data_IF_549895097008
#
_entry.id   IF_549895097008
#
_cell.length_a   1.000
_cell.length_b   1.000
_cell.length_c   1.000
_cell.angle_alpha   90.00
_cell.angle_beta   90.00
_cell.angle_gamma   90.00
#
_symmetry.space_group_name_H-M   'P 1'
#
loop_
_entity.id
_entity.type
_entity.pdbx_description
1 polymer ?
#
# COMPACT_ATOMS: atom_id res chain seq x y z
N UNK A 1 1.28 -56.54 -14.02
CA UNK A 1 2.19 -55.21 -14.15
C UNK A 1 1.62 -54.33 -15.24
N UNK A 2 2.01 -52.91 -15.61
CA UNK A 2 1.03 -51.89 -16.01
C UNK A 2 -0.23 -51.82 -15.81
N UNK A 3 -0.52 -50.51 -15.16
CA UNK A 3 -1.75 -49.91 -14.59
C UNK A 3 -1.66 -48.77 -13.69
N UNK A 4 -0.60 -48.53 -13.36
CA UNK A 4 -0.26 -47.38 -12.25
C UNK A 4 0.84 -46.32 -12.46
N UNK A 5 0.85 -46.02 -13.61
CA UNK A 5 1.91 -45.20 -14.43
C UNK A 5 1.80 -43.77 -14.95
N UNK A 6 0.54 -43.50 -15.11
CA UNK A 6 -0.34 -42.40 -15.56
C UNK A 6 -1.13 -41.77 -15.21
N UNK A 7 -1.44 -41.81 -13.65
CA UNK A 7 -2.00 -40.57 -12.93
C UNK A 7 -1.54 -39.90 -12.50
N UNK A 8 -0.08 -39.74 -12.32
CA UNK A 8 1.29 -39.13 -11.85
C UNK A 8 1.46 -37.97 -12.23
N UNK A 9 1.27 -37.97 -13.59
CA UNK A 9 1.99 -36.94 -14.86
C UNK A 9 1.08 -35.93 -14.86
N UNK A 10 -0.21 -36.25 -14.87
CA UNK A 10 -1.77 -34.86 -15.66
C UNK A 10 -2.06 -34.61 -14.69
N UNK A 11 -1.71 -34.55 -13.17
CA UNK A 11 -2.06 -34.17 -12.00
C UNK A 11 -0.50 -32.86 -11.36
N UNK A 12 0.42 -33.18 -11.97
CA UNK A 12 1.00 -32.07 -12.03
C UNK A 12 1.85 -31.39 -12.92
N UNK A 13 0.87 -31.43 -14.20
CA UNK A 13 0.87 -30.36 -15.03
C UNK A 13 -0.44 -29.26 -14.67
N UNK A 14 -1.49 -29.66 -13.96
CA UNK A 14 -2.08 -28.99 -13.94
C UNK A 14 -2.25 -28.31 -12.45
N UNK A 15 -1.88 -28.44 -11.65
CA UNK A 15 -0.85 -27.58 -10.45
C UNK A 15 0.20 -26.61 -10.63
N UNK A 16 0.74 -26.80 -11.81
CA UNK A 16 1.53 -25.90 -12.07
C UNK A 16 1.21 -24.66 -13.37
N UNK A 17 -0.16 -25.20 -14.02
CA UNK A 17 -0.94 -24.19 -14.48
C UNK A 17 -1.49 -22.87 -13.65
N UNK A 18 -2.10 -23.27 -12.39
CA UNK A 18 -2.85 -22.41 -11.63
C UNK A 18 -2.12 -21.77 -10.71
N UNK A 19 -0.23 -21.91 -10.49
CA UNK A 19 0.34 -20.92 -9.75
C UNK A 19 0.78 -19.58 -10.68
N UNK A 20 0.44 -20.01 -11.85
CA UNK A 20 1.25 -18.57 -12.37
C UNK A 20 0.27 -17.80 -13.23
N UNK A 21 -0.87 -17.92 -12.81
CA UNK A 21 -2.12 -17.00 -13.27
C UNK A 21 -2.61 -15.92 -12.24
N UNK A 22 -2.38 -15.83 -10.87
CA UNK A 22 -3.21 -15.13 -10.29
C UNK A 22 -2.19 -14.24 -9.58
N UNK A 23 -1.45 -13.79 -10.42
CA UNK A 23 -0.44 -12.35 -9.59
C UNK A 23 -0.46 -10.92 -10.08
N UNK A 24 -1.08 -10.73 -11.65
CA UNK A 24 -0.82 -9.30 -12.10
C UNK A 24 -2.68 -8.97 -12.58
N UNK A 25 -3.93 -9.44 -12.27
CA UNK A 25 -4.85 -9.29 -12.62
C UNK A 25 -5.77 -8.26 -11.59
N UNK A 26 -5.33 -7.10 -10.45
CA UNK A 26 -5.91 -6.29 -9.84
C UNK A 26 -5.95 -4.65 -10.15
N UNK A 27 -4.59 -4.90 -11.30
CA UNK A 27 -4.47 -3.07 -11.35
C UNK A 27 -4.88 -3.24 -13.09
N UNK A 28 -5.05 -3.46 -13.73
CA UNK A 28 -5.42 -4.22 -15.03
C UNK A 28 -7.19 -3.67 -15.47
N UNK A 29 -7.67 -4.34 -14.14
CA UNK A 29 -9.64 -4.54 -14.42
C UNK A 29 -9.73 -3.17 -14.02
N UNK A 30 -9.10 -2.23 -13.37
CA UNK A 30 -9.68 -0.82 -13.15
C UNK A 30 -9.27 0.21 -13.99
N UNK A 31 -7.99 -0.22 -14.60
CA UNK A 31 -7.32 0.69 -16.44
C UNK A 31 -8.49 0.59 -17.04
N UNK A 32 -8.80 -0.63 -17.83
CA UNK A 32 -10.15 -1.11 -18.57
C UNK A 32 -10.91 -0.61 -18.62
N UNK A 33 -11.62 -1.18 -17.67
CA UNK A 33 -13.25 -0.10 -16.72
C UNK A 33 -13.21 1.30 -17.06
N UNK A 34 -12.35 2.51 -16.73
CA UNK A 34 -12.37 3.36 -16.87
C UNK A 34 -11.90 3.57 -18.48
N UNK A 35 -10.98 2.92 -19.44
CA UNK A 35 -11.09 3.20 -20.61
C UNK A 35 -12.36 2.66 -21.36
N UNK A 36 -12.80 1.93 -20.96
CA UNK A 36 -14.01 1.35 -21.59
C UNK A 36 -14.88 2.28 -21.57
N UNK A 37 -15.73 2.65 -19.98
CA UNK A 37 -16.78 3.97 -19.96
C UNK A 37 -16.17 5.43 -20.56
N UNK A 38 -14.89 5.82 -20.67
CA UNK A 38 -14.84 7.08 -21.29
C UNK A 38 -15.17 6.59 -22.76
N UNK A 39 -14.27 5.92 -23.49
CA UNK A 39 -15.06 5.03 -25.19
C UNK A 39 -16.02 4.97 -25.42
N UNK A 40 -17.09 4.17 -24.50
CA UNK A 40 -18.63 4.67 -24.77
C UNK A 40 -19.32 5.90 -24.06
N UNK A 41 -18.74 6.87 -23.29
CA UNK A 41 -19.24 8.21 -23.79
C UNK A 41 -18.88 9.06 -24.17
N UNK A 42 -17.68 8.78 -24.90
CA UNK A 42 -16.92 9.47 -26.14
C UNK A 42 -17.91 9.13 -27.64
N UNK A 43 -18.30 7.69 -27.76
CA UNK A 43 -18.86 7.33 -28.66
C UNK A 43 -20.57 8.05 -29.19
N UNK A 44 -21.16 7.43 -27.52
CA UNK A 44 -22.50 8.45 -28.09
C UNK A 44 -22.43 10.19 -28.08
N UNK A 45 -21.18 10.72 -27.42
CA UNK A 45 -21.69 11.89 -27.49
C UNK A 45 -21.38 12.45 -29.04
N UNK A 46 -20.19 11.90 -29.53
CA UNK A 46 -20.38 12.45 -31.10
C UNK A 46 -21.36 12.05 -31.81
N UNK A 47 -21.88 11.14 -31.91
CA UNK A 47 -22.96 10.50 -32.86
C UNK A 47 -24.55 11.83 -32.92
N UNK A 48 -24.03 12.91 -31.92
CA UNK A 48 -25.52 13.34 -31.74
C UNK A 48 -24.96 14.86 -32.33
N UNK A 49 -24.09 15.11 -32.73
CA UNK A 49 -24.16 16.61 -32.83
C UNK A 49 -23.48 16.49 -34.70
N UNK A 50 -23.99 15.61 -35.45
CA UNK A 50 -24.12 15.71 -36.75
C UNK A 50 -25.99 15.62 -37.00
N UNK A 51 -26.19 16.77 -36.74
CA UNK A 51 -27.62 17.33 -36.77
C UNK A 51 -27.03 18.18 -38.71
N UNK A 52 -26.97 17.22 -39.55
CA UNK A 52 -27.06 16.97 -40.81
C UNK A 52 -28.48 17.44 -41.18
N UNK A 53 -28.92 19.16 -41.22
CA UNK A 53 -29.82 19.17 -41.74
C UNK A 53 -30.07 19.05 -43.09
N UNK A 54 -29.79 17.64 -42.99
CA UNK A 54 -30.59 17.51 -44.92
C UNK A 54 -32.02 17.58 -44.19
N UNK A 55 -32.43 18.49 -45.39
CA UNK A 55 -33.99 18.75 -45.62
C UNK A 55 -34.19 17.04 -46.35
N UNK A 56 -34.67 16.87 -45.31
CA UNK A 56 -35.04 14.99 -45.57
C UNK A 56 -36.27 15.15 -45.86
N UNK A 57 -37.29 14.86 -46.95
CA UNK A 57 -38.37 15.04 -47.12
C UNK A 57 -39.31 13.92 -45.44
N UNK A 58 -39.44 14.07 -45.03
CA UNK A 58 -40.48 13.45 -44.14
C UNK A 58 -41.11 12.52 -45.12
N UNK A 59 -40.55 11.03 -44.49
CA UNK A 59 -41.29 9.93 -45.05
C UNK A 59 -43.15 10.15 -45.40
N UNK A 60 -43.87 9.88 -46.30
CA UNK A 60 -44.91 10.06 -46.02
C UNK A 60 -45.24 8.90 -45.16
N UNK A 61 -46.49 9.13 -44.48
CA UNK A 61 -47.34 8.36 -43.47
C UNK A 61 -47.38 7.08 -44.18
N UNK A 62 -47.05 5.69 -43.74
CA UNK A 62 -47.06 4.47 -44.71
C UNK A 62 -48.92 4.05 -44.53
N UNK A 63 -49.52 3.94 -46.13
CA UNK A 63 -50.41 3.76 -46.30
C UNK A 63 -50.41 2.29 -45.85
N UNK A 64 -52.43 1.90 -46.22
CA UNK A 64 -52.88 0.87 -45.86
C UNK A 64 -51.99 -0.34 -46.33
N UNK A 65 -51.66 -1.23 -44.98
CA UNK A 65 -50.94 -2.74 -46.12
C UNK A 65 -51.38 -3.28 -46.97
N UNK A 66 -51.03 -3.97 -47.97
CA UNK A 66 -51.59 -4.82 -49.28
C UNK A 66 -52.25 -5.86 -48.36
N UNK A 67 -52.33 -6.57 -47.49
CA UNK A 67 -52.82 -7.56 -46.54
C UNK A 67 -54.14 -7.00 -45.61
N UNK A 68 -54.75 -5.45 -46.21
CA UNK A 68 -55.92 -4.78 -46.02
C UNK A 68 -56.78 -5.19 -46.67
N UNK A 69 -58.19 -5.58 -46.65
CA UNK A 69 -59.14 -5.13 -47.56
C UNK A 69 -59.62 -4.28 -48.20
N UNK A 70 -59.53 -3.75 -49.28
CA UNK A 70 -60.05 -2.21 -49.57
C UNK A 70 -61.50 -2.28 -48.68
N UNK A 71 -62.04 -0.76 -48.19
CA UNK A 71 -63.30 -0.44 -47.61
C UNK A 71 -64.31 -0.65 -48.75
N UNK A 72 -65.76 -1.28 -47.97
CA UNK A 72 -66.61 -1.48 -48.91
C UNK A 72 -67.10 -0.43 -49.57
N UNK A 73 -66.87 1.16 -49.39
CA UNK A 73 -67.30 2.33 -50.74
C UNK A 73 -66.21 2.21 -51.51
N UNK A 74 -64.89 1.95 -51.60
CA UNK A 74 -63.74 2.16 -52.34
C UNK A 74 -63.72 0.73 -53.48
N UNK A 75 -64.40 -0.51 -53.29
CA UNK A 75 -64.55 -1.72 -54.09
C UNK A 75 -65.26 -1.95 -54.80
N UNK A 76 -66.45 -0.56 -55.38
CA UNK A 76 -66.95 -0.28 -56.57
C UNK A 76 -67.14 1.34 -56.97
N UNK A 77 -65.90 2.19 -55.92
CA UNK A 77 -66.03 3.13 -56.41
C UNK A 77 -64.77 3.45 -58.03
N UNK A 78 -65.29 3.70 -59.43
CA UNK A 78 -64.42 4.11 -60.34
C UNK A 78 -64.07 5.49 -60.54
N UNK A 79 -62.62 6.00 -60.25
CA UNK A 79 -62.19 7.38 -60.26
C UNK A 79 -62.40 7.86 -61.71
N UNK A 80 -63.56 8.31 -61.49
CA UNK A 80 -63.76 9.16 -63.09
C UNK A 80 -62.82 10.74 -63.29
N UNK A 81 -62.12 10.48 -64.31
CA UNK A 81 -61.46 11.82 -64.68
C UNK A 81 -61.78 12.96 -65.68
N UNK A 82 -61.73 13.92 -65.04
CA UNK A 82 -62.43 15.15 -65.83
C UNK A 82 -61.68 15.26 -67.12
N UNK A 83 -62.70 15.41 -67.91
CA UNK A 83 -62.22 15.49 -69.42
C UNK A 83 -61.62 16.58 -69.55
N UNK A 84 -60.61 16.86 -70.42
CA UNK A 84 -59.90 17.79 -70.64
C UNK A 84 -59.85 18.31 -72.24
N UNK A 85 -59.47 19.67 -72.56
CA UNK A 85 -59.42 19.54 -74.08
C UNK A 85 -58.00 19.04 -74.61
N UNK A 86 -58.07 18.61 -76.04
CA UNK A 86 -56.70 17.93 -76.58
C UNK A 86 -55.37 19.14 -76.44
N UNK A 87 -56.02 20.47 -76.80
CA UNK A 87 -54.39 21.15 -76.83
C UNK A 87 -54.30 21.58 -75.75
N UNK A 88 -54.53 22.07 -74.50
CA UNK A 88 -54.11 21.70 -73.61
C UNK A 88 -53.53 20.78 -72.67
N UNK A 89 -54.10 19.71 -72.99
CA UNK A 89 -53.36 18.17 -72.48
C UNK A 89 -51.92 18.36 -73.16
N UNK A 90 -51.80 18.70 -74.61
CA UNK A 90 -50.72 18.83 -75.25
C UNK A 90 -49.95 19.82 -74.93
N UNK A 91 -50.34 21.00 -74.71
CA UNK A 91 -49.38 21.88 -73.76
C UNK A 91 -48.97 21.44 -72.80
N UNK A 92 -49.55 20.69 -71.73
CA UNK A 92 -49.21 20.53 -70.18
C UNK A 92 -48.33 19.73 -70.16
N UNK A 93 -48.36 18.48 -71.51
CA UNK A 93 -47.46 17.61 -71.57
C UNK A 93 -45.73 18.02 -72.27
N UNK A 94 -45.57 19.15 -72.96
CA UNK A 94 -44.95 19.64 -73.64
C UNK A 94 -43.87 20.10 -72.38
N UNK A 95 -44.59 21.02 -71.63
CA UNK A 95 -44.42 22.39 -70.62
C UNK A 95 -43.82 21.31 -69.69
N UNK A 96 -44.39 20.02 -68.98
CA UNK A 96 -43.75 18.95 -68.07
C UNK A 96 -42.56 18.44 -68.78
N UNK A 97 -42.30 18.66 -69.81
CA UNK A 97 -41.52 17.48 -70.58
C UNK A 97 -40.06 18.62 -70.71
N UNK A 98 -40.35 19.80 -71.09
CA UNK A 98 -39.34 20.85 -71.15
C UNK A 98 -38.11 21.42 -69.63
N UNK A 99 -39.33 21.70 -68.66
CA UNK A 99 -39.08 21.44 -67.08
C UNK A 99 -38.67 20.46 -66.78
N UNK A 100 -38.68 18.93 -66.92
CA UNK A 100 -38.17 17.60 -66.61
C UNK A 100 -36.64 17.65 -66.95
N UNK A 101 -36.56 18.37 -68.23
CA UNK A 101 -35.25 18.10 -69.01
C UNK A 101 -34.17 19.23 -68.38
N UNK A 102 -34.93 20.61 -68.36
CA UNK A 102 -34.13 21.96 -67.69
C UNK A 102 -33.77 21.36 -66.28
N UNK A 103 -34.62 20.60 -65.34
CA UNK A 103 -33.97 19.93 -63.47
C UNK A 103 -33.17 19.10 -63.88
N UNK A 104 -33.39 17.68 -64.99
CA UNK A 104 -32.55 16.82 -65.02
C UNK A 104 -30.90 17.61 -65.62
N UNK A 105 -30.93 18.33 -66.47
CA UNK A 105 -29.80 18.88 -66.65
C UNK A 105 -28.94 19.67 -65.53
N UNK A 106 -29.79 20.25 -64.76
CA UNK A 106 -28.85 21.03 -63.56
C UNK A 106 -28.54 19.98 -62.54
N UNK A 107 -29.37 18.96 -62.43
CA UNK A 107 -29.09 17.89 -61.06
C UNK A 107 -27.96 17.35 -61.90
N UNK A 108 -28.29 16.87 -63.07
CA UNK A 108 -26.40 16.24 -63.61
C UNK A 108 -24.94 17.56 -63.11
N UNK A 109 -24.87 18.33 -63.39
CA UNK A 109 -24.19 19.71 -63.40
C UNK A 109 -23.54 19.86 -62.05
N UNK A 110 -24.89 19.77 -60.99
CA UNK A 110 -24.16 19.87 -59.65
C UNK A 110 -23.93 18.58 -59.01
N UNK A 111 -24.39 17.33 -59.75
CA UNK A 111 -23.72 16.11 -59.51
C UNK A 111 -21.94 16.26 -59.79
N UNK A 112 -21.54 16.31 -60.92
CA UNK A 112 -20.15 16.25 -61.33
C UNK A 112 -19.77 17.80 -60.82
N UNK A 113 -20.52 18.90 -60.52
CA UNK A 113 -19.67 19.42 -59.65
C UNK A 113 -19.19 19.56 -58.54
N UNK A 114 -20.48 18.95 -57.67
CA UNK A 114 -19.87 17.70 -56.23
C UNK A 114 -18.84 16.80 -56.16
N UNK A 115 -18.76 16.38 -57.32
CA UNK A 115 -17.67 14.93 -57.40
C UNK A 115 -16.36 15.61 -58.04
N UNK A 116 -16.45 17.03 -58.59
CA UNK A 116 -14.93 17.53 -58.78
C UNK A 116 -14.40 18.13 -57.48
N UNK A 117 -15.79 19.15 -57.03
CA UNK A 117 -15.45 19.52 -55.73
C UNK A 117 -15.06 18.64 -54.44
N UNK A 118 -14.79 17.24 -54.94
CA UNK A 118 -14.36 16.36 -54.06
C UNK A 118 -13.09 16.49 -53.12
N UNK A 119 -13.57 17.62 -52.39
CA UNK A 119 -12.40 17.73 -50.95
C UNK A 119 -11.87 16.78 -50.40
N UNK A 120 -12.26 15.18 -51.07
CA UNK A 120 -11.44 13.70 -50.87
C UNK A 120 -9.76 13.98 -50.74
N UNK A 121 -9.13 14.61 -51.64
CA UNK A 121 -7.93 14.98 -51.92
C UNK A 121 -7.47 15.50 -50.79
N UNK A 122 -8.17 17.11 -50.65
CA UNK A 122 -7.37 18.22 -49.78
C UNK A 122 -7.30 17.44 -48.27
N UNK A 123 -8.55 16.90 -48.26
CA UNK A 123 -8.92 15.91 -46.60
C UNK A 123 -8.02 14.87 -46.56
N UNK A 124 -7.24 13.76 -47.79
CA UNK A 124 -6.42 13.16 -47.73
C UNK A 124 -5.31 13.68 -47.62
N UNK A 125 -5.10 14.82 -47.80
CA UNK A 125 -3.68 15.57 -47.38
C UNK A 125 -3.31 15.71 -46.12
N UNK A 126 -4.75 16.11 -45.82
CA UNK A 126 -4.94 16.69 -44.35
C UNK A 126 -4.07 15.58 -43.22
N UNK A 127 -5.05 14.39 -43.47
CA UNK A 127 -5.19 13.83 -42.85
C UNK A 127 -3.54 12.36 -42.89
N UNK A 128 -2.95 12.49 -44.20
CA UNK A 128 -1.99 12.49 -44.23
C UNK A 128 -0.48 13.17 -43.43
N UNK A 129 -0.81 14.69 -43.28
CA UNK A 129 0.08 14.82 -42.78
C UNK A 129 -0.07 14.84 -41.06
N UNK A 130 -1.48 14.60 -40.77
CA UNK A 130 -1.76 14.39 -39.37
C UNK A 130 -0.97 13.21 -39.05
N UNK A 131 -1.04 12.48 -39.75
CA UNK A 131 -0.62 10.91 -38.75
C UNK A 131 1.14 10.90 -39.25
N UNK A 132 1.91 11.99 -39.99
CA UNK A 132 2.78 12.08 -40.27
C UNK A 132 3.34 13.22 -38.28
N UNK A 133 2.81 14.09 -38.31
CA UNK A 133 2.34 14.44 -36.76
C UNK A 133 2.39 13.57 -35.82
N UNK A 134 1.85 12.84 -35.89
CA UNK A 134 1.33 11.96 -34.92
C UNK A 134 2.62 11.01 -34.63
N UNK A 135 3.17 10.12 -35.79
CA UNK A 135 4.26 9.39 -35.18
C UNK A 135 5.34 10.07 -35.35
N UNK A 136 5.81 11.24 -35.30
CA UNK A 136 6.71 11.96 -35.11
C UNK A 136 6.49 12.64 -33.73
N UNK A 137 5.42 12.65 -33.11
CA UNK A 137 5.01 13.21 -31.57
C UNK A 137 5.53 11.51 -31.04
N UNK A 138 4.85 10.55 -31.28
CA UNK A 138 5.44 9.30 -30.49
C UNK A 138 6.66 8.85 -30.34
N UNK A 139 7.58 8.97 -31.66
CA UNK A 139 8.83 9.03 -31.41
C UNK A 139 9.64 9.66 -30.45
N UNK A 140 9.21 10.97 -30.04
CA UNK A 140 9.68 11.28 -29.19
C UNK A 140 9.21 11.54 -28.28
N UNK A 141 7.90 10.82 -27.64
CA UNK A 141 7.63 10.31 -26.26
C UNK A 141 8.05 9.09 -26.29
N UNK A 142 8.04 8.50 -27.03
CA UNK A 142 9.05 7.08 -26.79
C UNK A 142 11.12 7.43 -26.30
N UNK A 143 11.78 8.16 -26.93
CA UNK A 143 12.63 8.89 -26.77
C UNK A 143 12.44 9.21 -25.08
N UNK A 144 11.76 10.45 -24.71
CA UNK A 144 11.65 10.12 -23.20
C UNK A 144 10.70 9.51 -22.42
N UNK A 145 10.55 8.47 -22.63
CA UNK A 145 10.16 7.30 -21.93
C UNK A 145 11.21 6.55 -21.55
N UNK A 146 12.35 6.20 -22.43
CA UNK A 146 13.58 5.76 -22.74
C UNK A 146 14.21 6.14 -21.60
N UNK A 147 14.83 7.16 -21.95
CA UNK A 147 15.31 8.63 -20.62
C UNK A 147 14.60 8.24 -19.55
N UNK A 148 13.46 8.32 -19.21
CA UNK A 148 13.23 8.58 -17.92
C UNK A 148 13.16 6.72 -17.10
N UNK A 149 13.08 5.96 -18.19
CA UNK A 149 13.76 4.10 -17.98
C UNK A 149 14.89 4.24 -17.09
N UNK A 150 15.78 4.84 -17.96
CA UNK A 150 17.30 5.09 -17.77
C UNK A 150 17.72 5.59 -16.32
N UNK A 151 16.61 6.33 -16.50
CA UNK A 151 17.07 7.26 -14.45
C UNK A 151 16.33 6.33 -13.67
N UNK A 152 14.98 5.56 -14.11
CA UNK A 152 14.82 4.54 -13.04
C UNK A 152 15.42 3.83 -12.69
N UNK A 153 16.41 2.66 -13.59
CA UNK A 153 17.04 1.81 -13.21
C UNK A 153 18.34 2.11 -12.69
N UNK A 154 18.76 3.96 -12.70
CA UNK A 154 19.80 4.33 -12.20
C UNK A 154 19.63 4.35 -10.83
N UNK A 155 18.39 4.98 -10.24
CA UNK A 155 18.19 4.83 -9.34
C UNK A 155 17.59 4.16 -8.41
N UNK A 156 17.38 2.55 -8.91
CA UNK A 156 17.16 1.51 -8.33
C UNK A 156 18.45 0.61 -8.03
N UNK A 157 19.54 0.85 -8.72
CA UNK A 157 20.66 -0.27 -8.88
C UNK A 157 20.79 1.15 -7.22
N UNK A 158 21.19 2.20 -7.53
CA UNK A 158 21.66 3.12 -6.26
C UNK A 158 20.77 2.97 -5.07
N UNK A 159 19.58 2.68 -4.72
CA UNK A 159 19.10 2.21 -3.84
C UNK A 159 19.44 0.50 -3.62
N UNK A 160 18.99 -0.37 -4.26
CA UNK A 160 20.08 -1.62 -4.11
C UNK A 160 21.12 -1.79 -3.24
N UNK A 161 21.76 -1.14 -4.04
CA UNK A 161 23.53 -1.11 -2.88
C UNK A 161 23.39 -0.69 -1.81
N UNK A 162 22.67 0.44 -1.79
CA UNK A 162 22.23 1.21 -0.42
C UNK A 162 21.93 -0.47 0.76
N UNK A 163 20.17 -0.73 0.53
CA UNK A 163 20.10 -2.02 1.08
C UNK A 163 20.64 -2.97 1.01
N UNK A 164 21.44 -3.55 0.41
CA UNK A 164 22.37 -4.52 0.70
C UNK A 164 23.68 -4.03 1.37
N UNK A 165 24.18 -2.44 1.55
CA UNK A 165 25.10 -1.98 2.67
C UNK A 165 24.18 -2.36 4.10
N UNK A 166 23.04 -1.73 3.93
CA UNK A 166 22.39 -1.80 5.89
C UNK A 166 22.21 -3.32 6.03
N UNK A 167 22.04 -4.25 5.10
CA UNK A 167 21.60 -5.13 4.78
C UNK A 167 23.02 -6.26 6.04
N UNK A 168 24.10 -5.65 5.25
CA UNK A 168 25.51 -6.06 5.95
C UNK A 168 25.67 -5.49 7.26
N UNK A 169 25.26 -4.47 7.19
CA UNK A 169 25.66 -3.68 8.89
C UNK A 169 24.63 -4.36 9.76
N UNK A 170 23.36 -4.47 9.74
CA UNK A 170 22.48 -5.30 10.10
C UNK A 170 23.16 -6.42 10.45
N UNK A 171 23.62 -7.02 9.76
CA UNK A 171 23.95 -8.91 10.02
C UNK A 171 25.60 -8.77 11.23
N UNK A 172 25.94 -7.84 10.93
CA UNK A 172 27.29 -7.54 11.54
C UNK A 172 26.68 -7.53 12.79
N UNK A 173 25.98 -6.60 13.14
CA UNK A 173 25.75 -6.38 14.45
C UNK A 173 24.93 -7.36 15.33
N UNK A 174 24.06 -7.82 14.71
CA UNK A 174 23.47 -9.08 15.18
C UNK A 174 24.76 -10.06 15.99
N UNK A 175 25.47 -10.20 14.42
CA UNK A 175 26.35 -11.20 14.96
C UNK A 175 27.65 -10.75 16.36
N UNK A 176 28.20 -9.72 16.10
CA UNK A 176 28.31 -8.65 17.89
C UNK A 176 27.66 -8.90 18.63
N UNK A 177 26.12 -9.19 18.26
CA UNK A 177 25.25 -8.96 19.45
C UNK A 177 25.02 -10.50 20.06
N UNK A 178 25.13 -11.49 19.27
CA UNK A 178 25.35 -13.26 19.59
C UNK A 178 26.93 -13.39 20.22
N UNK A 179 28.13 -12.59 19.67
CA UNK A 179 29.33 -12.96 20.33
C UNK A 179 28.96 -12.72 21.81
N UNK A 180 28.90 -11.51 22.21
CA UNK A 180 28.92 -10.47 23.41
C UNK A 180 28.38 -11.43 24.53
N UNK A 181 26.88 -11.69 24.04
CA UNK A 181 25.49 -12.66 24.67
C UNK A 181 26.36 -14.00 25.36
N UNK A 182 26.92 -14.77 24.06
CA UNK A 182 27.67 -15.69 24.21
C UNK A 182 28.93 -16.19 25.35
N UNK A 183 29.66 -15.05 25.33
CA UNK A 183 30.64 -14.59 26.08
C UNK A 183 30.46 -14.35 27.72
N UNK A 184 29.17 -13.62 27.73
CA UNK A 184 28.80 -13.10 28.76
C UNK A 184 28.01 -14.60 29.56
N UNK A 185 27.18 -15.53 28.91
CA UNK A 185 26.90 -16.40 29.42
C UNK A 185 27.69 -17.26 29.45
N UNK A 186 28.89 -17.45 28.86
CA UNK A 186 29.79 -18.78 28.96
C UNK A 186 30.56 -18.12 30.74
N UNK A 187 30.63 -17.06 30.92
CA UNK A 187 31.66 -16.79 31.89
C UNK A 187 30.59 -17.23 32.94
N UNK A 188 29.26 -16.35 33.05
CA UNK A 188 28.29 -16.68 33.86
C UNK A 188 28.55 -18.38 34.65
N UNK A 189 28.21 -19.20 33.08
CA UNK A 189 28.52 -20.44 33.56
C UNK A 189 29.76 -20.88 34.58
N UNK A 190 31.13 -20.96 33.74
CA UNK A 190 32.50 -20.42 34.91
C UNK A 190 32.05 -20.47 35.95
N UNK A 191 31.79 -19.05 36.29
CA UNK A 191 31.33 -19.02 37.91
C UNK A 191 30.22 -19.45 38.91
N UNK A 192 29.54 -20.39 37.81
CA UNK A 192 28.59 -21.28 38.53
C UNK A 192 29.08 -22.40 38.84
N UNK A 193 30.09 -23.27 37.72
CA UNK A 193 31.18 -24.31 37.84
C UNK A 193 32.05 -23.81 39.15
N UNK A 194 32.64 -22.62 39.35
CA UNK A 194 32.91 -22.88 40.63
C UNK A 194 32.85 -22.47 42.20
N UNK A 195 31.43 -21.91 41.50
CA UNK A 195 30.58 -21.60 42.92
C UNK A 195 30.23 -23.28 43.53
N UNK A 196 29.89 -24.51 42.56
CA UNK A 196 29.42 -25.53 42.88
C UNK A 196 30.65 -26.57 43.39
N UNK A 197 31.49 -25.82 43.47
CA UNK A 197 32.42 -26.75 44.23
C UNK A 197 32.45 -26.35 45.79
N UNK A 198 31.84 -25.34 45.87
CA UNK A 198 31.85 -25.32 47.82
C UNK A 198 29.94 -25.58 48.14
N UNK A 199 29.45 -26.33 46.84
CA UNK A 199 28.38 -27.00 47.66
C UNK A 199 28.45 -27.91 48.15
N UNK A 200 27.16 -28.48 49.71
CA UNK A 200 27.65 -29.33 50.32
C UNK A 200 26.81 -30.86 50.01
N UNK A 201 27.39 -31.54 49.48
CA UNK A 201 27.00 -33.03 49.53
C UNK A 201 27.32 -34.36 50.84
N UNK A 202 26.61 -34.76 50.44
CA UNK A 202 25.98 -36.05 51.97
C UNK A 202 27.60 -36.03 52.66
N UNK A 203 28.62 -36.01 51.80
CA UNK A 203 29.92 -36.69 52.01
C UNK A 203 30.55 -35.62 52.85
N UNK A 204 29.97 -34.25 52.43
CA UNK A 204 30.34 -32.64 53.13
C UNK A 204 30.17 -32.39 54.33
N UNK A 205 28.42 -32.94 54.56
CA UNK A 205 27.50 -32.12 55.15
C UNK A 205 27.87 -32.26 56.63
N UNK A 206 28.62 -33.35 57.13
CA UNK A 206 29.08 -33.49 59.19
C UNK A 206 30.34 -32.04 59.17
N UNK A 207 31.47 -32.43 58.48
CA UNK A 207 32.35 -31.11 58.73
C UNK A 207 31.87 -29.76 57.96
N UNK A 208 31.04 -29.17 56.75
CA UNK A 208 30.68 -27.93 57.34
C UNK A 208 29.31 -27.20 58.16
N UNK A 209 28.90 -28.41 58.91
CA UNK A 209 28.16 -28.14 59.98
C UNK A 209 28.70 -27.69 61.26
N UNK A 210 29.99 -28.17 61.20
CA UNK A 210 30.57 -27.52 62.60
C UNK A 210 31.14 -26.96 62.45
N UNK A 211 31.98 -26.26 60.89
CA UNK A 211 32.62 -25.04 60.12
C UNK A 211 31.11 -24.15 60.72
N UNK A 212 30.51 -24.40 60.54
CA UNK A 212 28.93 -23.38 60.19
C UNK A 212 29.07 -22.99 62.14
N UNK A 213 28.95 -23.73 62.78
CA UNK A 213 28.60 -23.86 64.45
C UNK A 213 29.51 -22.86 65.29
N UNK A 214 31.12 -23.14 64.36
CA UNK A 214 32.34 -22.23 64.95
C UNK A 214 32.60 -21.17 64.36
N UNK A 215 31.85 -20.54 62.90
CA UNK A 215 32.16 -19.26 62.52
C UNK A 215 30.74 -19.05 62.42
N UNK A 216 29.71 -18.05 63.51
CA UNK A 216 28.54 -17.67 63.08
C UNK A 216 28.90 -15.97 62.31
N UNK A 217 28.53 -15.96 61.35
CA UNK A 217 28.37 -14.80 60.13
C UNK A 217 26.72 -13.78 60.88
N UNK A 218 27.74 -12.41 60.74
CA UNK A 218 26.58 -11.81 61.05
C UNK A 218 26.03 -10.67 59.91
N UNK A 219 24.88 -10.80 59.55
CA UNK A 219 24.48 -9.57 58.38
C UNK A 219 24.43 -8.41 58.52
N UNK A 220 23.87 -8.12 59.61
CA UNK A 220 23.70 -6.61 60.10
C UNK A 220 24.89 -6.05 59.93
N UNK A 221 23.63 -4.70 59.09
CA UNK A 221 25.03 -3.28 59.36
C UNK A 221 23.57 -1.88 59.05
N UNK A 222 24.43 -1.07 59.91
CA UNK A 222 23.28 -0.14 59.79
C UNK A 222 23.96 0.89 58.26
N UNK A 223 23.19 1.56 57.90
CA UNK A 223 23.15 2.48 56.60
C UNK A 223 22.76 4.07 57.16
N UNK A 224 24.10 4.58 57.08
CA UNK A 224 23.58 6.40 57.36
C UNK A 224 22.84 7.36 55.91
N UNK A 225 22.65 8.21 55.88
CA UNK A 225 21.84 9.41 55.14
C UNK A 225 22.75 9.88 54.19
N UNK A 226 23.85 9.17 54.43
CA UNK A 226 25.34 9.50 53.19
C UNK A 226 25.82 8.44 52.77
N UNK A 227 25.03 6.90 52.82
CA UNK A 227 25.17 6.13 52.08
C UNK A 227 26.68 4.96 52.81
N UNK A 228 26.99 5.26 53.92
CA UNK A 228 27.97 4.65 54.83
C UNK A 228 27.44 3.61 55.67
N UNK A 229 28.57 2.32 55.45
CA UNK A 229 27.48 1.09 56.30
C UNK A 229 28.50 1.38 57.41
N UNK A 230 28.02 0.13 58.12
CA UNK A 230 28.67 -0.01 59.68
C UNK A 230 28.43 -1.14 60.61
N UNK A 231 29.13 -1.69 60.07
CA UNK A 231 28.81 -3.62 60.53
C UNK A 231 29.13 -3.52 61.95
N UNK A 232 28.08 -4.90 62.37
CA UNK A 232 28.43 -5.17 63.59
C UNK A 232 30.03 -6.28 63.88
N UNK A 233 30.52 -6.00 65.01
CA UNK A 233 32.05 -6.91 65.13
C UNK A 233 31.32 -8.46 64.84
N UNK A 234 31.92 -9.34 64.58
CA UNK A 234 31.40 -10.84 64.50
C UNK A 234 31.58 -11.57 66.15
N UNK A 235 30.36 -12.25 66.41
CA UNK A 235 30.32 -12.66 67.93
C UNK A 235 30.71 -13.53 68.08
N UNK A 236 32.21 -13.37 69.33
CA UNK A 236 32.80 -14.49 69.62
C UNK A 236 32.25 -15.41 70.75
N UNK A 237 32.00 -17.00 70.14
CA UNK A 237 31.69 -18.26 70.74
C UNK A 237 31.79 -18.42 71.83
N UNK A 238 33.02 -17.87 72.43
CA UNK A 238 33.32 -18.59 73.92
C UNK A 238 33.96 -16.91 74.37
N UNK A 239 33.10 -16.30 74.74
CA UNK A 239 33.85 -15.32 76.13
C UNK A 239 34.81 -16.00 77.26
N UNK A 240 36.19 -15.51 77.41
CA UNK A 240 36.86 -15.94 78.21
C UNK A 240 36.66 -15.24 79.39
N UNK A 241 36.04 -15.70 80.44
CA UNK A 241 35.56 -14.52 81.48
C UNK A 241 34.55 -14.77 82.41
N UNK A 242 33.82 -13.97 83.31
CA UNK A 242 33.28 -13.73 84.29
C UNK A 242 31.84 -13.38 82.92
N UNK A 243 30.77 -13.79 82.69
CA UNK A 243 29.64 -13.61 82.10
C UNK A 243 29.57 -11.54 81.70
N UNK A 244 29.39 -11.22 80.95
CA UNK A 244 29.62 -9.89 80.51
C UNK A 244 28.18 -9.82 80.55
N UNK A 245 27.66 -8.19 82.00
CA UNK A 245 26.56 -7.73 82.44
C UNK A 245 25.73 -7.42 81.03
N UNK A 246 24.47 -8.01 80.63
CA UNK A 246 23.80 -7.37 79.78
C UNK A 246 23.70 -5.85 79.59
N UNK A 247 24.70 -5.25 78.58
CA UNK A 247 24.69 -4.12 78.00
C UNK A 247 23.40 -4.35 76.47
N UNK A 248 22.64 -3.22 76.27
CA UNK A 248 21.57 -3.34 75.08
C UNK A 248 22.36 -3.16 74.04
N UNK A 249 21.83 -3.15 73.05
CA UNK A 249 22.67 -3.30 71.45
C UNK A 249 23.43 -2.22 71.83
N UNK A 250 25.06 -2.89 70.66
CA UNK A 250 26.21 -1.86 70.69
C UNK A 250 25.94 -0.48 70.45
N UNK A 251 24.84 -0.63 68.92
CA UNK A 251 24.03 0.77 68.62
C UNK A 251 22.92 2.01 69.35
N UNK A 252 22.77 1.41 70.71
CA UNK A 252 22.40 2.09 71.42
C UNK A 252 23.25 2.67 72.58
N UNK A 253 24.38 2.37 72.39
CA UNK A 253 25.59 3.17 72.98
C UNK A 253 26.28 4.43 72.27
N UNK A 254 26.47 3.85 71.36
CA UNK A 254 27.36 4.54 70.20
C UNK A 254 26.45 6.18 69.27
N UNK A 255 25.47 6.15 69.63
CA UNK A 255 24.45 7.62 69.55
C UNK A 255 24.43 7.97 70.93
N UNK A 256 25.35 8.86 71.39
CA UNK A 256 25.87 9.26 72.53
C UNK A 256 25.03 10.40 72.22
N UNK A 257 24.24 11.47 73.39
CA UNK A 257 23.69 12.60 73.78
C UNK A 257 24.14 13.67 72.75
N UNK A 258 25.55 13.24 72.23
CA UNK A 258 26.41 14.74 71.57
C UNK A 258 25.86 15.12 70.12
N UNK A 259 25.53 13.57 69.30
CA UNK A 259 25.34 14.28 68.16
C UNK A 259 23.57 15.16 68.03
N UNK A 260 22.65 15.00 68.78
CA UNK A 260 21.55 15.92 68.99
C UNK A 260 22.14 17.30 69.22
N UNK A 261 23.26 17.31 69.92
CA UNK A 261 23.67 18.84 70.11
C UNK A 261 24.01 20.00 69.10
N UNK A 262 24.14 19.39 67.99
CA UNK A 262 25.08 19.72 66.78
C UNK A 262 23.75 20.04 65.76
N UNK A 263 22.88 19.61 65.58
CA UNK A 263 21.55 20.21 64.95
C UNK A 263 21.04 21.38 65.47
N UNK A 264 21.85 22.52 64.26
CA UNK A 264 20.93 23.70 64.46
C UNK A 264 19.60 23.75 64.61
N UNK A 265 18.99 24.64 65.59
CA UNK A 265 17.61 24.89 65.53
C UNK A 265 16.65 24.97 64.33
N UNK A 266 15.93 24.52 63.75
CA UNK A 266 14.84 24.66 62.50
C UNK A 266 14.23 25.67 62.53
N UNK A 267 14.29 27.14 61.81
CA UNK A 267 13.57 27.96 62.01
C UNK A 267 13.06 27.28 60.66
N UNK A 268 11.41 27.42 61.20
CA UNK A 268 10.36 27.19 60.24
C UNK A 268 10.24 28.52 59.65
N UNK A 269 10.45 28.46 58.10
CA UNK A 269 10.34 29.39 57.04
C UNK A 269 10.54 28.74 55.80
N UNK A 270 9.29 29.16 55.17
CA UNK A 270 8.09 28.70 53.99
C UNK A 270 9.48 28.50 52.72
N UNK A 271 9.20 27.60 51.75
CA UNK A 271 8.86 27.83 50.82
C UNK A 271 9.73 26.18 49.62
N UNK A 272 9.15 25.01 49.41
CA UNK A 272 9.77 24.24 48.51
C UNK A 272 8.53 23.53 47.48
N UNK A 273 8.02 24.41 46.59
CA UNK A 273 7.12 24.00 45.92
C UNK A 273 7.77 23.20 44.28
N UNK A 274 9.58 23.21 44.16
CA UNK A 274 10.31 23.47 42.97
C UNK A 274 10.95 22.11 43.06
N UNK A 275 10.38 20.88 43.62
CA UNK A 275 11.34 19.29 43.60
C UNK A 275 10.25 18.07 42.93
N UNK A 276 9.46 18.47 42.86
CA UNK A 276 8.30 17.39 42.36
C UNK A 276 8.43 17.40 40.44
N UNK A 277 8.64 18.07 40.33
CA UNK A 277 8.93 17.48 38.61
C UNK A 277 9.85 17.02 37.91
N UNK A 278 11.48 17.17 38.43
CA UNK A 278 12.47 16.25 38.01
C UNK A 278 12.12 14.51 37.74
N UNK A 279 11.53 14.04 38.45
CA UNK A 279 11.62 12.60 38.57
C UNK A 279 10.51 12.31 37.60
N UNK A 280 9.59 12.59 37.09
CA UNK A 280 8.71 11.81 36.33
C UNK A 280 9.54 12.29 34.96
N UNK A 281 10.25 12.70 34.35
CA UNK A 281 11.18 12.70 32.91
C UNK A 281 11.92 11.55 32.60
N UNK A 282 12.48 11.27 33.85
CA UNK A 282 13.64 10.09 33.54
C UNK A 282 13.36 8.75 33.55
N UNK A 283 11.81 8.85 33.73
CA UNK A 283 11.61 7.32 33.42
C UNK A 283 10.53 6.85 32.18
N UNK A 284 10.81 7.54 31.35
CA UNK A 284 10.32 7.37 29.62
C UNK A 284 11.26 7.58 28.77
N UNK A 285 11.98 7.33 29.21
CA UNK A 285 13.67 6.76 27.92
C UNK A 285 14.64 5.85 28.56
N UNK A 286 13.95 4.71 28.21
CA UNK A 286 14.46 3.35 28.39
C UNK A 286 13.77 2.25 27.87
#
# INVERSE_FOLDING_TARGET
MYAKSRGNLLQKKISKCVQLEFGENILDVKLNNAMVDLCISASVFLLKTQSCRSISRKIPPPGKPPICPPAKRVLYHVVHHRWMRPDVVKELLWRRHVYNNAIVSLRKLFKEESAKNSYEDMIAEGARKENEEFEHLLALNEERNRKSAEKRTRREEEELERMESEYLKSIEKELERRETNVKQRMKEVLQMVERSKHFITDENLDEKLEEALDNPVVYDYAIDLQGNRYYVPVPEKYIKGTPPRQKGRMYDITLGTEHYSKLVPFSADSSRSTQKEDFKQKQQQS
#
